data_IF_779155893812
#
_entry.id   IF_779155893812
#
_cell.length_a   1.000
_cell.length_b   1.000
_cell.length_c   1.000
_cell.angle_alpha   90.00
_cell.angle_beta   90.00
_cell.angle_gamma   90.00
#
_symmetry.space_group_name_H-M   'P 1'
#
loop_
_entity.id
_entity.type
_entity.pdbx_description
1 polymer ?
#
# COMPACT_ATOMS: atom_id res chain seq x y z
N UNK A 1 5.92 15.95 -18.38
CA UNK A 1 5.87 16.10 -19.40
C UNK A 1 4.41 14.81 -19.99
N UNK A 2 3.74 14.64 -20.44
CA UNK A 2 2.83 13.87 -20.51
C UNK A 2 2.66 12.71 -21.65
N UNK A 3 2.42 11.42 -21.97
CA UNK A 3 1.21 11.15 -22.89
C UNK A 3 1.40 9.74 -22.94
N UNK A 4 0.58 9.27 -23.52
CA UNK A 4 -0.49 8.02 -23.07
C UNK A 4 -0.15 7.05 -23.84
N UNK A 5 -0.85 5.65 -23.34
CA UNK A 5 -1.03 4.35 -24.70
C UNK A 5 -0.05 3.75 -24.43
N UNK A 6 -0.67 2.19 -24.35
CA UNK A 6 -0.65 0.65 -25.70
C UNK A 6 0.57 -0.48 -25.49
N UNK A 7 -0.26 -1.53 -24.54
CA UNK A 7 0.18 -2.72 -24.93
C UNK A 7 0.76 -3.24 -26.32
N UNK A 8 1.68 -4.30 -26.83
CA UNK A 8 1.76 -5.58 -27.14
C UNK A 8 3.53 -5.78 -26.91
N UNK A 9 3.27 -6.80 -26.65
CA UNK A 9 4.69 -7.35 -26.18
C UNK A 9 4.50 -9.29 -26.67
N UNK A 10 4.70 -9.91 -28.18
CA UNK A 10 5.18 -11.38 -28.22
C UNK A 10 6.37 -11.55 -27.36
N UNK A 11 7.05 -13.08 -28.17
CA UNK A 11 7.54 -13.89 -26.89
C UNK A 11 8.28 -15.48 -27.72
N UNK A 12 9.29 -15.53 -28.60
CA UNK A 12 9.95 -16.35 -29.66
C UNK A 12 10.76 -16.94 -28.75
N UNK A 13 10.55 -18.18 -28.12
CA UNK A 13 11.68 -18.78 -27.51
C UNK A 13 13.37 -19.84 -28.54
N UNK A 14 14.15 -19.48 -28.23
CA UNK A 14 15.04 -20.43 -28.74
C UNK A 14 16.08 -20.28 -27.75
N UNK A 15 16.74 -21.46 -27.35
CA UNK A 15 17.30 -22.18 -26.19
C UNK A 15 17.41 -21.81 -24.89
N UNK A 16 15.79 -22.43 -24.07
CA UNK A 16 14.82 -22.48 -23.02
C UNK A 16 14.57 -20.80 -22.56
N UNK A 17 14.58 -19.87 -23.36
CA UNK A 17 14.67 -18.53 -22.87
C UNK A 17 13.15 -17.91 -24.15
N UNK A 18 12.61 -17.37 -23.57
CA UNK A 18 11.40 -16.82 -24.78
C UNK A 18 11.49 -15.26 -24.59
N UNK A 19 11.59 -14.60 -26.00
CA UNK A 19 11.90 -13.50 -26.69
C UNK A 19 10.55 -13.34 -27.49
N UNK A 20 9.23 -12.02 -26.91
CA UNK A 20 9.69 -10.75 -27.20
C UNK A 20 8.73 -10.19 -28.34
N UNK A 21 8.12 -10.60 -29.47
CA UNK A 21 7.59 -10.43 -30.86
C UNK A 21 6.19 -10.04 -31.11
N UNK A 22 5.60 -8.49 -30.42
CA UNK A 22 4.33 -8.24 -30.75
C UNK A 22 3.24 -8.25 -32.29
N UNK A 23 2.34 -8.55 -32.39
CA UNK A 23 1.36 -8.72 -33.63
C UNK A 23 -0.16 -7.94 -32.63
N UNK A 24 -0.76 -6.84 -33.16
CA UNK A 24 -1.40 -5.83 -33.12
C UNK A 24 -2.82 -5.93 -33.72
N UNK A 25 -3.62 -6.82 -33.66
CA UNK A 25 -4.76 -6.44 -34.39
C UNK A 25 -5.93 -5.46 -33.29
N UNK A 26 -6.82 -4.31 -34.18
CA UNK A 26 -7.61 -3.55 -33.56
C UNK A 26 -9.30 -4.33 -34.42
N UNK A 27 -9.87 -4.23 -33.63
CA UNK A 27 -11.54 -4.53 -33.72
C UNK A 27 -12.42 -4.44 -32.08
N UNK A 28 -13.19 -3.38 -32.48
CA UNK A 28 -14.37 -3.35 -31.92
C UNK A 28 -14.32 -2.78 -30.27
N UNK A 29 -14.99 -1.87 -30.39
CA UNK A 29 -16.03 -1.20 -29.06
C UNK A 29 -16.22 -1.75 -27.76
N UNK A 30 -15.84 -2.21 -27.19
CA UNK A 30 -16.01 -2.90 -25.87
C UNK A 30 -15.28 -2.91 -24.40
N UNK A 31 -15.89 -2.90 -23.71
CA UNK A 31 -15.05 -2.10 -22.14
C UNK A 31 -13.80 -2.79 -21.89
N UNK A 32 -12.86 -2.59 -21.72
CA UNK A 32 -11.28 -3.41 -21.18
C UNK A 32 -11.90 -4.18 -20.01
N UNK A 33 -11.86 -5.26 -20.43
CA UNK A 33 -12.21 -6.73 -19.65
C UNK A 33 -10.57 -6.58 -19.00
N UNK A 34 -9.95 -6.10 -18.08
CA UNK A 34 -8.62 -6.34 -17.26
C UNK A 34 -8.41 -7.65 -17.32
N UNK A 35 -7.85 -8.33 -17.94
CA UNK A 35 -7.58 -9.81 -17.72
C UNK A 35 -6.20 -9.71 -16.75
N UNK A 36 -6.16 -10.14 -15.51
CA UNK A 36 -5.23 -10.38 -14.17
C UNK A 36 -4.63 -11.04 -15.12
N UNK A 37 -3.17 -11.21 -15.53
CA UNK A 37 -2.26 -12.42 -16.19
C UNK A 37 -1.41 -12.70 -14.83
N UNK A 38 -1.90 -13.94 -14.11
CA UNK A 38 -1.61 -14.60 -13.12
C UNK A 38 -0.31 -15.44 -13.47
N UNK A 39 1.16 -15.19 -13.26
CA UNK A 39 1.91 -16.00 -13.45
C UNK A 39 1.98 -17.75 -13.03
N UNK A 40 2.23 -18.55 -14.37
CA UNK A 40 1.95 -19.73 -13.62
C UNK A 40 3.37 -20.43 -13.78
N UNK A 41 3.86 -21.17 -12.59
CA UNK A 41 5.10 -21.79 -12.56
C UNK A 41 4.55 -23.34 -13.37
N UNK A 42 6.26 -24.06 -13.73
CA UNK A 42 6.03 -24.78 -13.91
C UNK A 42 5.53 -26.09 -13.76
N UNK A 43 4.86 -26.31 -12.39
CA UNK A 43 4.29 -27.21 -11.82
C UNK A 43 2.14 -26.66 -11.95
N UNK A 44 1.74 -25.78 -12.69
CA UNK A 44 0.46 -25.63 -12.94
C UNK A 44 0.08 -24.74 -11.61
N UNK A 45 0.34 -24.87 -10.75
CA UNK A 45 0.50 -24.33 -8.90
C UNK A 45 0.53 -22.61 -9.40
N UNK A 46 -0.74 -21.85 -9.24
CA UNK A 46 -0.81 -20.73 -8.51
C UNK A 46 0.27 -20.65 -7.39
N UNK A 47 1.05 -20.12 -7.07
CA UNK A 47 1.85 -19.73 -6.02
C UNK A 47 0.67 -18.24 -5.38
N UNK A 48 0.09 -18.41 -4.76
CA UNK A 48 -0.75 -17.16 -4.47
C UNK A 48 1.11 -16.17 -3.61
N UNK A 49 1.30 -15.29 -4.37
CA UNK A 49 2.22 -14.23 -3.67
C UNK A 49 1.79 -13.84 -2.05
N UNK A 50 2.32 -14.16 -1.70
CA UNK A 50 2.27 -13.77 0.00
C UNK A 50 2.81 -12.42 -0.06
N UNK A 51 1.44 -11.12 -0.61
CA UNK A 51 2.51 -10.13 -0.15
C UNK A 51 2.92 -9.07 1.20
N UNK A 52 3.08 -8.26 1.33
CA UNK A 52 3.59 -8.23 3.13
C UNK A 52 3.03 -6.38 2.90
N UNK A 53 3.02 -5.81 3.48
CA UNK A 53 2.85 -4.22 3.76
C UNK A 53 2.98 -4.11 5.00
N UNK A 54 3.19 -2.81 4.96
CA UNK A 54 3.99 -2.33 6.23
C UNK A 54 2.70 -1.26 6.76
N UNK A 55 2.17 -0.90 8.27
CA UNK A 55 0.77 -0.08 8.43
C UNK A 55 1.33 0.38 9.69
N UNK A 56 1.63 1.63 9.84
CA UNK A 56 1.99 2.32 11.46
C UNK A 56 0.84 3.38 11.56
N UNK A 57 0.46 2.83 12.66
CA UNK A 57 -0.73 3.82 13.61
C UNK A 57 -0.02 4.82 13.98
N UNK A 58 -0.77 6.25 13.79
CA UNK A 58 0.39 7.41 14.19
C UNK A 58 0.23 8.01 15.45
N UNK A 59 1.04 8.51 16.44
CA UNK A 59 0.59 9.10 17.63
C UNK A 59 -0.44 9.71 17.78
N UNK A 60 -1.31 9.99 17.04
CA UNK A 60 -2.90 10.49 17.29
C UNK A 60 -3.73 9.25 17.69
N UNK A 61 -3.28 8.15 16.67
CA UNK A 61 -4.26 6.98 16.96
C UNK A 61 -4.18 6.35 18.15
N UNK A 62 -2.80 6.46 18.14
CA UNK A 62 -2.67 5.46 19.75
C UNK A 62 -2.64 6.23 20.95
N UNK A 63 -2.82 7.53 20.62
CA UNK A 63 -3.38 8.51 22.12
C UNK A 63 -4.85 8.24 22.12
N UNK A 64 -5.92 8.32 20.67
CA UNK A 64 -7.08 8.05 20.93
C UNK A 64 -7.22 6.66 21.14
N UNK A 65 -6.86 5.66 21.31
CA UNK A 65 -7.35 4.00 21.94
C UNK A 65 -7.64 3.43 20.47
N UNK A 66 -7.26 4.00 19.10
CA UNK A 66 -7.84 3.66 17.92
C UNK A 66 -7.14 2.39 17.52
N UNK A 67 -6.28 1.67 17.78
CA UNK A 67 -5.60 0.29 17.73
C UNK A 67 -6.08 -0.78 17.47
N UNK A 68 -7.19 -1.09 19.18
CA UNK A 68 -7.77 -2.83 18.86
C UNK A 68 -8.57 -1.72 17.43
N UNK A 69 -9.62 -1.33 17.15
CA UNK A 69 -10.56 -1.11 15.62
C UNK A 69 -10.13 -1.16 14.61
N UNK A 70 -8.15 -1.19 14.36
CA UNK A 70 -7.95 -0.74 13.06
C UNK A 70 -7.40 -2.53 12.88
N UNK A 71 -6.70 -2.79 13.74
CA UNK A 71 -6.45 -4.23 13.85
C UNK A 71 -7.48 -4.82 13.30
N UNK A 72 -8.34 -4.84 14.45
CA UNK A 72 -10.02 -5.75 13.92
C UNK A 72 -10.40 -5.67 12.57
N UNK A 73 -10.32 -4.67 12.06
CA UNK A 73 -10.73 -4.03 10.40
C UNK A 73 -9.54 -5.18 9.32
N UNK A 74 -8.65 -5.29 9.80
CA UNK A 74 -7.78 -6.18 9.24
C UNK A 74 -7.59 -7.73 9.08
N UNK A 75 -7.74 -7.87 10.52
CA UNK A 75 -8.11 -9.30 10.92
C UNK A 75 -9.41 -9.68 10.65
N UNK A 76 -10.67 -9.12 10.67
CA UNK A 76 -11.98 -9.35 9.76
C UNK A 76 -11.52 -9.67 8.61
N UNK A 77 -10.80 -8.48 7.51
CA UNK A 77 -10.58 -8.66 6.75
C UNK A 77 -10.41 -10.03 5.87
N UNK A 78 -9.25 -10.43 6.97
CA UNK A 78 -8.53 -12.26 6.93
C UNK A 78 -7.33 -12.10 6.25
N UNK A 79 -6.61 -10.73 6.61
CA UNK A 79 -5.20 -10.57 6.66
C UNK A 79 -4.48 -10.86 7.91
N UNK A 80 -3.59 -11.45 7.66
CA UNK A 80 -2.24 -11.69 8.73
C UNK A 80 -1.37 -10.79 10.08
N UNK A 81 -1.62 -10.92 10.95
CA UNK A 81 -0.43 -10.03 11.67
C UNK A 81 0.60 -10.97 11.40
N UNK A 82 1.64 -10.60 11.02
CA UNK A 82 3.06 -10.89 11.03
C UNK A 82 3.92 -10.35 12.27
N UNK A 83 4.09 -8.97 12.32
CA UNK A 83 4.64 -8.32 13.64
C UNK A 83 3.87 -7.32 13.75
N UNK A 84 4.41 -6.81 15.15
CA UNK A 84 3.38 -6.08 15.69
C UNK A 84 5.00 -5.11 16.29
N UNK A 85 5.13 -3.86 16.67
CA UNK A 85 6.13 -3.48 17.73
C UNK A 85 5.53 -2.13 17.95
N UNK A 86 5.84 -1.72 19.33
CA UNK A 86 4.75 -0.10 19.75
C UNK A 86 6.64 0.71 20.17
N UNK A 87 6.79 1.55 19.54
CA UNK A 87 8.30 2.33 19.12
C UNK A 87 7.64 4.02 19.43
N UNK A 88 8.61 4.41 20.27
CA UNK A 88 8.57 6.09 19.85
C UNK A 88 10.05 6.28 19.23
N UNK A 89 9.41 6.60 17.61
CA UNK A 89 10.61 6.69 16.69
C UNK A 89 11.73 7.95 17.49
N UNK A 90 12.53 8.21 17.15
CA UNK A 90 13.86 8.99 17.22
C UNK A 90 13.97 9.80 16.15
N UNK A 91 14.19 11.31 16.36
CA UNK A 91 14.11 11.59 15.43
C UNK A 91 14.72 11.60 13.82
N UNK A 92 16.26 10.73 14.17
CA UNK A 92 16.90 10.56 13.28
C UNK A 92 16.05 9.41 12.47
N UNK A 93 15.25 8.65 13.13
CA UNK A 93 14.62 7.15 12.14
C UNK A 93 13.91 7.57 11.82
N UNK A 94 12.77 8.35 12.00
CA UNK A 94 11.58 9.51 11.21
C UNK A 94 12.04 10.43 10.32
N UNK A 95 13.64 11.13 10.45
CA UNK A 95 13.89 11.41 9.29
C UNK A 95 14.34 10.30 7.79
N UNK A 96 14.95 9.83 8.62
CA UNK A 96 15.59 8.42 7.41
C UNK A 96 14.07 7.98 6.76
N UNK A 97 12.71 7.84 7.66
CA UNK A 97 11.77 7.08 6.85
C UNK A 97 10.76 8.18 6.07
N UNK A 98 11.30 9.45 5.79
CA UNK A 98 10.08 10.39 5.42
C UNK A 98 11.29 11.03 4.56
N UNK A 99 12.55 10.74 4.50
CA UNK A 99 13.50 11.51 3.42
C UNK A 99 13.25 11.66 1.97
N UNK A 100 12.12 11.03 1.75
CA UNK A 100 11.24 11.52 0.00
C UNK A 100 10.49 13.06 0.05
N UNK A 101 10.50 13.24 1.62
CA UNK A 101 9.73 14.46 1.68
C UNK A 101 10.46 15.86 2.71
N UNK A 102 11.92 15.41 2.33
CA UNK A 102 12.88 15.84 2.82
C UNK A 102 12.77 17.82 2.50
N UNK A 103 12.16 17.64 0.97
CA UNK A 103 12.27 19.16 0.52
C UNK A 103 11.17 19.75 0.69
N UNK A 104 9.87 19.08 1.41
CA UNK A 104 8.21 19.69 1.45
C UNK A 104 8.12 20.63 2.66
N UNK A 105 8.05 21.54 2.33
CA UNK A 105 7.66 22.68 4.03
C UNK A 105 6.81 22.14 5.12
N UNK A 106 6.55 21.03 4.58
CA UNK A 106 5.83 20.21 5.93
C UNK A 106 6.62 18.79 6.70
N UNK A 107 7.64 19.30 6.15
CA UNK A 107 8.98 17.73 6.83
C UNK A 107 9.07 18.48 8.51
N UNK A 108 9.24 19.10 8.82
CA UNK A 108 10.16 19.32 9.78
C UNK A 108 8.83 18.90 11.02
N UNK A 109 7.26 19.80 10.97
CA UNK A 109 6.61 19.61 11.62
C UNK A 109 5.96 18.29 11.70
N UNK A 110 5.99 17.37 10.61
CA UNK A 110 5.68 15.74 10.27
C UNK A 110 6.83 15.22 11.25
N UNK A 111 8.24 14.96 11.26
CA UNK A 111 9.10 14.64 12.06
C UNK A 111 8.90 15.07 13.75
N UNK A 112 8.61 16.22 13.85
CA UNK A 112 8.10 16.39 15.31
C UNK A 112 6.85 15.78 15.69
N UNK A 113 5.76 15.42 14.94
CA UNK A 113 4.58 15.04 15.39
C UNK A 113 5.15 13.19 15.46
N UNK A 114 5.56 12.83 14.47
CA UNK A 114 6.13 11.25 14.98
C UNK A 114 6.87 10.75 15.97
N UNK A 115 8.02 11.92 16.34
CA UNK A 115 8.47 11.80 17.52
C UNK A 115 8.16 12.60 18.58
N UNK A 116 6.37 12.77 18.56
CA UNK A 116 5.71 13.80 19.43
C UNK A 116 5.17 12.16 20.69
N UNK A 117 4.81 10.97 19.91
CA UNK A 117 4.33 10.01 20.87
C UNK A 117 4.27 8.43 20.10
N UNK A 118 3.74 7.65 20.85
CA UNK A 118 3.87 6.16 20.79
C UNK A 118 3.24 6.08 18.78
N UNK A 119 3.91 5.24 18.20
CA UNK A 119 3.85 4.65 17.05
C UNK A 119 3.49 3.18 17.16
N UNK A 120 2.75 2.57 16.80
CA UNK A 120 2.14 1.12 16.56
C UNK A 120 2.56 0.95 15.00
N UNK A 121 4.47 0.37 14.68
CA UNK A 121 4.27 -0.27 13.54
C UNK A 121 3.63 -1.60 13.24
N UNK A 122 3.30 -1.87 12.19
CA UNK A 122 2.89 -3.72 12.39
C UNK A 122 2.90 -4.04 10.37
N UNK A 123 3.33 -5.13 10.41
CA UNK A 123 3.73 -5.70 9.16
C UNK A 123 2.36 -6.86 8.70
N UNK A 124 1.51 -6.55 7.60
CA UNK A 124 0.21 -7.31 7.56
C UNK A 124 0.42 -8.09 6.30
N UNK A 125 0.20 -9.30 5.91
CA UNK A 125 0.38 -10.54 5.03
C UNK A 125 -0.72 -11.10 4.81
N UNK A 126 -1.23 -11.46 3.42
CA UNK A 126 -2.09 -11.61 2.81
C UNK A 126 -1.67 -11.22 0.82
N UNK A 127 -3.26 -11.65 -0.11
CA UNK A 127 -3.57 -11.62 -0.85
C UNK A 127 -3.85 -10.11 -1.25
N UNK A 128 -2.91 -9.69 -2.34
CA UNK A 128 -3.20 -7.93 -2.68
C UNK A 128 -3.02 -6.44 -1.44
N UNK A 129 -2.30 -7.79 -0.08
CA UNK A 129 -2.53 -6.79 1.36
C UNK A 129 -2.30 -5.30 0.71
N UNK A 130 -1.69 -5.15 0.32
CA UNK A 130 -0.98 -3.51 -0.26
C UNK A 130 -1.80 -2.88 -0.96
N UNK A 131 -2.81 -3.08 -1.84
CA UNK A 131 -3.64 -2.61 -2.95
C UNK A 131 -4.79 -2.05 -1.80
N UNK A 132 -5.04 -3.13 -1.16
CA UNK A 132 -6.63 -3.48 -0.45
C UNK A 132 -6.29 -2.76 0.62
N UNK A 133 -5.17 -2.68 1.52
CA UNK A 133 -4.55 -2.05 2.73
C UNK A 133 -4.88 -0.67 2.50
N UNK A 134 -4.21 -0.18 1.34
CA UNK A 134 -4.40 1.92 0.76
C UNK A 134 -5.83 1.84 0.79
N UNK A 135 -6.94 1.08 -0.11
CA UNK A 135 -7.81 1.01 -0.19
C UNK A 135 -8.85 1.17 1.01
N UNK A 136 -9.04 0.79 2.33
CA UNK A 136 -9.28 0.63 3.43
C UNK A 136 -8.80 1.68 4.49
N UNK A 137 -7.71 2.14 4.25
CA UNK A 137 -7.31 3.51 5.26
C UNK A 137 -7.63 4.56 4.56
N UNK A 138 -7.97 4.80 3.00
CA UNK A 138 -8.94 5.90 2.57
C UNK A 138 -7.49 6.89 2.15
N UNK A 139 -8.26 7.89 1.45
CA UNK A 139 -7.50 8.68 0.93
C UNK A 139 -6.73 9.79 1.64
N UNK A 140 -5.74 10.47 1.81
CA UNK A 140 -4.69 11.51 2.37
C UNK A 140 -5.68 12.06 2.69
N UNK A 141 -6.64 12.84 2.12
CA UNK A 141 -7.20 13.45 2.97
C UNK A 141 -8.60 13.18 3.96
N UNK A 142 -9.21 13.08 4.81
CA UNK A 142 -10.31 12.83 5.51
C UNK A 142 -11.26 12.85 4.95
N UNK A 143 -11.75 14.06 4.59
CA UNK A 143 -12.55 14.91 3.99
C UNK A 143 -12.89 13.86 2.44
N UNK A 144 -11.94 13.59 1.91
CA UNK A 144 -12.03 13.15 0.55
C UNK A 144 -12.34 11.22 0.91
N UNK A 145 -12.09 11.08 1.75
CA UNK A 145 -12.58 9.21 2.26
C UNK A 145 -13.91 8.87 2.21
N UNK A 146 -14.17 7.80 1.43
CA UNK A 146 -15.30 7.21 1.53
C UNK A 146 -15.55 6.90 3.38
N UNK A 147 -16.74 6.83 3.16
CA UNK A 147 -17.49 6.30 4.42
C UNK A 147 -16.77 4.77 4.24
N UNK A 148 -16.56 3.71 5.80
CA UNK A 148 -16.31 2.69 6.03
C UNK A 148 -14.49 2.52 6.04
N UNK A 149 -13.92 3.30 5.53
CA UNK A 149 -12.33 3.78 5.22
C UNK A 149 -12.08 3.95 6.70
N UNK A 150 -10.76 3.38 7.21
CA UNK A 150 -10.62 4.49 7.97
C UNK A 150 -9.90 5.60 8.88
N UNK A 151 -9.72 6.54 7.65
CA UNK A 151 -9.98 7.52 7.20
C UNK A 151 -11.09 8.65 7.40
N UNK A 152 -11.75 8.08 6.72
CA UNK A 152 -13.24 8.52 6.56
C UNK A 152 -14.23 8.38 8.02
N UNK A 153 -14.13 7.11 8.56
CA UNK A 153 -14.72 6.69 10.39
C UNK A 153 -14.24 7.93 11.38
N UNK A 154 -12.57 7.67 11.50
CA UNK A 154 -11.46 7.91 12.43
C UNK A 154 -10.65 8.93 12.41
N UNK A 155 -10.97 9.66 10.95
CA UNK A 155 -10.13 10.70 10.72
C UNK A 155 -10.74 11.87 10.83
N UNK A 156 -10.11 12.90 11.43
CA UNK A 156 -10.71 14.55 11.76
C UNK A 156 -9.64 15.13 11.31
N UNK A 157 -8.27 15.53 10.52
CA UNK A 157 -7.64 15.90 10.10
C UNK A 157 -6.65 15.43 8.67
N UNK A 158 -6.25 16.12 7.85
CA UNK A 158 -5.29 15.55 6.77
C UNK A 158 -4.18 15.62 7.63
N UNK A 159 -3.72 13.64 7.76
CA UNK A 159 -2.23 13.93 7.59
C UNK A 159 -2.42 13.06 9.44
N UNK A 160 -3.35 13.35 9.76
CA UNK A 160 -3.57 12.49 11.25
C UNK A 160 -4.51 11.00 11.03
N UNK A 161 -4.20 10.57 12.04
CA UNK A 161 -4.52 8.64 12.10
C UNK A 161 -3.75 7.42 11.82
N UNK A 162 -3.02 7.47 10.50
CA UNK A 162 -2.75 6.22 9.87
C UNK A 162 -1.49 6.51 8.57
N UNK A 163 -0.85 5.79 9.11
CA UNK A 163 0.40 5.85 7.27
C UNK A 163 -0.16 4.73 7.08
N UNK A 164 0.59 4.25 5.41
CA UNK A 164 0.91 3.02 5.04
C UNK A 164 2.44 3.17 4.30
N UNK A 165 3.15 2.70 4.27
CA UNK A 165 4.40 2.32 3.24
C UNK A 165 4.24 0.69 2.66
N UNK A 166 3.72 0.91 1.48
CA UNK A 166 3.62 -0.51 0.71
C UNK A 166 5.30 -0.76 0.31
N UNK A 167 6.38 -1.71 0.31
CA UNK A 167 7.07 -1.78 0.43
C UNK A 167 7.07 -2.16 -1.40
N UNK A 168 7.95 -1.00 -1.82
CA UNK A 168 7.70 -0.61 -3.43
C UNK A 168 8.73 -2.17 -3.51
N UNK A 169 8.36 -3.09 -3.86
CA UNK A 169 8.43 -3.91 -4.87
C UNK A 169 8.98 -3.60 -5.94
#
# INVERSE_FOLDING_TARGET
>A
MAFVTGVSVNCTRTNGRSICSSRTTFLGSGLPRVRLQTARNSAGQTTMQMERTFIAIKPDGTNRGLIGEIIARFEKKGYKLVAMKAIKPSKELAETHYDALKEKPFFGPLVEFICSGLVIAMVWEGTGVVKTGRQMIGATNPLESAPGTIRGDLGIDVGKVLHVHGARS
#
